data_IF_883351563059
#
_entry.id   IF_883351563059
#
_cell.length_a   1.000
_cell.length_b   1.000
_cell.length_c   1.000
_cell.angle_alpha   90.00
_cell.angle_beta   90.00
_cell.angle_gamma   90.00
#
_symmetry.space_group_name_H-M   'P 1'
#
loop_
_entity.id
_entity.type
_entity.pdbx_description
1 polymer ?
#
# COMPACT_ATOMS: atom_id res chain seq x y z
N UNK A 1 -6.42 -4.27 -14.38
CA UNK A 1 -6.71 -2.81 -13.30
C UNK A 1 -5.82 -1.70 -13.55
N UNK A 2 -6.23 -0.91 -14.16
CA UNK A 2 -5.31 0.61 -14.28
C UNK A 2 -5.24 1.31 -13.18
N UNK A 3 -4.15 1.61 -12.93
CA UNK A 3 -3.99 2.76 -11.67
C UNK A 3 -4.54 3.84 -11.88
N UNK A 4 -4.57 4.94 -12.76
CA UNK A 4 -5.06 5.60 -12.93
C UNK A 4 -6.80 5.58 -12.51
N UNK A 5 -7.29 4.61 -12.98
CA UNK A 5 -8.69 4.29 -12.22
C UNK A 5 -8.68 3.98 -10.92
N UNK A 6 -8.22 3.20 -10.53
CA UNK A 6 -7.42 3.26 -8.68
C UNK A 6 -7.78 4.83 -7.91
N UNK A 7 -6.38 5.41 -8.58
CA UNK A 7 -6.21 6.70 -7.95
C UNK A 7 -7.36 7.92 -8.13
N UNK A 8 -8.21 7.72 -9.45
CA UNK A 8 -8.93 8.42 -9.76
C UNK A 8 -9.45 9.42 -9.27
N UNK A 9 -10.29 9.85 -8.23
CA UNK A 9 -10.62 10.48 -6.96
C UNK A 9 -9.75 11.23 -5.90
N UNK A 10 -8.51 10.61 -6.14
CA UNK A 10 -7.37 10.56 -4.76
C UNK A 10 -6.36 11.82 -5.55
N UNK A 11 -6.56 12.44 -6.16
CA UNK A 11 -5.11 13.36 -6.52
C UNK A 11 -4.51 13.83 -5.42
N UNK A 12 -5.05 13.41 -4.31
CA UNK A 12 -4.36 14.34 -3.11
C UNK A 12 -3.73 13.25 -1.78
N UNK A 13 -3.51 12.20 -2.66
CA UNK A 13 -3.27 11.14 -1.79
C UNK A 13 -1.86 10.99 -2.57
N UNK A 14 -1.32 10.34 -1.17
CA UNK A 14 -0.21 10.30 -1.52
C UNK A 14 0.54 9.31 -2.14
N UNK A 15 -0.31 7.73 -1.97
CA UNK A 15 -0.13 6.90 -3.19
C UNK A 15 -0.42 7.44 -4.35
N UNK A 16 -1.26 8.15 -4.55
CA UNK A 16 -1.27 8.97 -5.97
C UNK A 16 0.32 9.64 -6.62
N UNK A 17 0.46 10.43 -5.24
CA UNK A 17 1.70 11.47 -5.71
C UNK A 17 2.93 10.58 -6.00
N UNK A 18 2.90 9.45 -5.24
CA UNK A 18 4.00 8.64 -5.24
C UNK A 18 4.17 8.06 -6.76
N UNK A 19 2.65 7.63 -7.08
CA UNK A 19 2.61 6.71 -8.44
C UNK A 19 3.32 7.61 -9.92
N UNK A 20 3.07 8.89 -9.87
CA UNK A 20 2.94 10.20 -10.69
C UNK A 20 4.83 10.75 -10.91
N UNK A 21 4.97 10.18 -9.79
CA UNK A 21 6.66 11.01 -9.06
C UNK A 21 7.60 10.61 -10.83
N UNK A 22 8.15 11.78 -11.19
CA UNK A 22 8.74 11.61 -12.16
C UNK A 22 10.42 10.46 -11.81
N UNK A 23 10.54 9.19 -11.88
CA UNK A 23 11.96 8.52 -11.81
C UNK A 23 12.93 8.45 -12.86
N UNK A 24 12.97 9.35 -13.80
CA UNK A 24 14.19 9.68 -14.72
C UNK A 24 14.99 10.10 -13.92
N UNK A 25 14.91 11.01 -13.49
CA UNK A 25 16.27 11.62 -12.14
C UNK A 25 16.59 10.98 -11.29
N UNK A 26 16.62 9.95 -11.21
CA UNK A 26 16.52 8.56 -10.29
C UNK A 26 17.86 7.65 -10.61
N UNK A 27 19.16 7.82 -9.69
CA UNK A 27 20.03 6.58 -10.36
C UNK A 27 19.56 5.19 -10.10
N UNK A 28 20.33 3.96 -10.33
CA UNK A 28 19.85 2.64 -10.39
C UNK A 28 20.16 2.63 -8.89
N UNK A 29 20.98 2.84 -8.14
CA UNK A 29 21.24 2.90 -6.33
C UNK A 29 19.86 3.49 -5.41
N UNK A 30 19.13 4.80 -6.26
CA UNK A 30 17.94 5.57 -5.93
C UNK A 30 16.84 4.65 -6.32
N UNK A 31 16.57 4.58 -7.51
CA UNK A 31 15.53 3.28 -7.70
C UNK A 31 15.67 1.82 -6.59
N UNK A 32 16.86 1.10 -6.15
CA UNK A 32 17.28 0.01 -5.42
C UNK A 32 16.13 0.46 -4.48
N UNK A 33 16.62 1.39 -3.88
CA UNK A 33 16.27 1.85 -2.40
C UNK A 33 14.67 2.63 -2.28
N UNK A 34 13.97 3.21 -3.42
CA UNK A 34 12.98 3.23 -3.57
C UNK A 34 12.30 2.29 -3.82
N UNK A 35 12.69 1.07 -4.34
CA UNK A 35 12.08 -0.34 -4.31
C UNK A 35 11.82 -0.96 -3.13
N UNK A 36 13.02 -1.32 -2.36
CA UNK A 36 13.07 -1.66 -0.98
C UNK A 36 12.35 -0.95 -0.27
N UNK A 37 12.02 0.31 -0.45
CA UNK A 37 10.93 1.05 0.54
C UNK A 37 9.78 1.01 0.34
N UNK A 38 9.47 0.56 -0.50
CA UNK A 38 8.28 0.95 -1.38
C UNK A 38 7.44 -1.49 -1.15
N UNK A 39 8.60 -2.39 -0.99
CA UNK A 39 8.35 -3.64 -0.72
C UNK A 39 7.73 -3.25 1.02
N UNK A 40 8.70 -2.79 1.50
CA UNK A 40 8.89 -2.64 3.18
C UNK A 40 7.52 -2.19 3.29
N UNK A 41 6.99 -0.77 2.67
CA UNK A 41 5.58 -0.65 2.65
C UNK A 41 4.62 -1.60 2.32
N UNK A 42 4.54 -2.45 1.70
CA UNK A 42 3.87 -3.50 1.25
C UNK A 42 3.42 -4.40 2.53
N UNK A 43 4.61 -4.77 3.17
CA UNK A 43 4.57 -5.59 4.19
C UNK A 43 3.62 -5.16 5.02
N UNK A 44 3.99 -3.81 5.63
CA UNK A 44 3.26 -2.98 6.42
C UNK A 44 2.05 -3.24 6.34
N UNK A 45 1.73 -2.68 4.91
CA UNK A 45 0.02 -2.49 4.56
C UNK A 45 -0.51 -4.43 4.83
N UNK A 46 0.16 -5.11 4.66
CA UNK A 46 -0.77 -6.25 4.57
C UNK A 46 -0.24 -6.70 6.19
N UNK A 47 0.29 -6.75 6.85
CA UNK A 47 0.49 -6.82 8.21
C UNK A 47 -0.94 -6.06 8.79
N UNK A 48 -0.94 -4.87 8.29
CA UNK A 48 -2.43 -4.22 9.22
C UNK A 48 -3.83 -4.95 8.68
N UNK A 49 -3.36 -5.08 7.36
CA UNK A 49 -5.26 -5.52 6.73
C UNK A 49 -5.10 -6.76 7.21
N UNK A 50 -4.30 -7.59 7.77
CA UNK A 50 -4.30 -9.17 8.41
C UNK A 50 -4.77 -8.71 9.59
N UNK A 51 -4.44 -7.52 10.29
CA UNK A 51 -5.14 -7.49 11.88
C UNK A 51 -6.44 -7.40 12.16
N UNK A 52 -6.52 -6.13 10.70
CA UNK A 52 -8.15 -5.95 10.78
C UNK A 52 -8.98 -6.71 10.82
N UNK A 53 -8.92 -7.98 9.47
CA UNK A 53 -9.16 -9.11 9.29
C UNK A 53 -9.42 -10.53 10.26
N UNK A 54 -8.56 -10.17 11.40
CA UNK A 54 -8.10 -11.21 12.16
C UNK A 54 -8.96 -10.77 13.05
N UNK A 55 -8.88 -9.44 13.67
CA UNK A 55 -9.69 -8.84 14.65
C UNK A 55 -11.33 -9.17 14.22
N UNK A 56 -11.90 -8.52 13.30
CA UNK A 56 -13.36 -8.96 12.99
C UNK A 56 -13.46 -10.22 12.97
N UNK A 57 -12.70 -11.46 12.26
CA UNK A 57 -13.02 -12.61 12.45
C UNK A 57 -13.02 -13.42 13.77
N UNK A 58 -12.34 -12.58 14.89
CA UNK A 58 -12.25 -12.76 16.20
C UNK A 58 -13.52 -12.62 16.91
N UNK A 59 -13.87 -11.50 16.50
CA UNK A 59 -15.52 -10.84 17.02
C UNK A 59 -16.62 -11.81 16.85
N UNK A 60 -16.39 -12.06 15.52
CA UNK A 60 -17.77 -12.72 14.83
C UNK A 60 -17.69 -13.88 15.32
N UNK A 61 -15.98 -14.85 16.06
CA UNK A 61 -16.33 -16.26 16.40
C UNK A 61 -16.98 -16.01 17.84
N UNK A 62 -16.18 -14.93 18.40
CA UNK A 62 -17.32 -15.15 19.99
C UNK A 62 -18.89 -15.02 19.77
N UNK A 63 -19.32 -14.29 19.14
CA UNK A 63 -20.54 -14.24 18.66
C UNK A 63 -21.27 -15.60 18.22
N UNK A 64 -20.60 -16.35 17.82
CA UNK A 64 -21.04 -17.85 17.24
C UNK A 64 -21.19 -18.41 18.29
N UNK A 65 -20.82 -18.39 19.24
CA UNK A 65 -21.20 -19.61 20.19
C UNK A 65 -22.11 -19.84 20.85
#
# INVERSE_FOLDING_TARGET
>A
MDLDEIFAGKSDDPLSALAKQDLDPLSVAELDARIAALEAEIVRSRQKKERAVNHRASADGLFKR
#
